data_IF_735664228227
#
_entry.id   IF_735664228227
#
_cell.length_a   1.000
_cell.length_b   1.000
_cell.length_c   1.000
_cell.angle_alpha   90.00
_cell.angle_beta   90.00
_cell.angle_gamma   90.00
#
_symmetry.space_group_name_H-M   'P 1'
#
loop_
_entity.id
_entity.type
_entity.pdbx_description
1 polymer ?
#
# COMPACT_ATOMS: atom_id res chain seq x y z
N UNK A 1 -6.46 24.51 -16.25
CA UNK A 1 -5.90 23.26 -16.31
C UNK A 1 -6.56 22.05 -15.70
N UNK A 2 -7.74 21.25 -16.48
CA UNK A 2 -8.17 20.37 -15.55
C UNK A 2 -7.12 19.65 -15.05
N UNK A 3 -6.96 19.66 -13.33
CA UNK A 3 -6.28 18.67 -13.06
C UNK A 3 -6.68 17.09 -13.20
N UNK A 4 -5.01 16.24 -13.76
CA UNK A 4 -5.35 14.75 -14.01
C UNK A 4 -6.57 14.41 -12.86
N UNK A 5 -7.06 13.55 -13.59
CA UNK A 5 -8.33 12.39 -12.23
C UNK A 5 -6.90 12.04 -10.99
N UNK A 6 -8.14 11.65 -9.83
CA UNK A 6 -6.78 11.07 -9.07
C UNK A 6 -7.42 9.79 -9.50
N UNK A 7 -5.65 9.06 -8.94
CA UNK A 7 -5.80 7.32 -9.12
C UNK A 7 -6.73 6.60 -8.45
N UNK A 8 -6.75 7.25 -6.93
CA UNK A 8 -8.02 6.75 -5.75
C UNK A 8 -8.33 8.12 -5.20
N UNK A 9 -9.49 8.02 -5.09
CA UNK A 9 -10.29 9.00 -4.34
C UNK A 9 -11.11 8.33 -3.51
N UNK A 10 -11.48 8.79 -2.00
CA UNK A 10 -12.64 8.10 -1.49
C UNK A 10 -13.02 9.83 -0.62
N UNK A 11 -14.55 9.74 -0.73
CA UNK A 11 -15.19 10.67 0.25
C UNK A 11 -16.22 10.20 1.17
N UNK A 12 -16.77 10.83 2.76
CA UNK A 12 -17.10 11.14 3.33
C UNK A 12 -17.16 9.48 4.00
N UNK A 13 -16.22 8.79 3.90
CA UNK A 13 -15.93 7.16 4.50
C UNK A 13 -16.50 7.09 5.94
N UNK A 14 -17.60 6.33 6.02
CA UNK A 14 -18.23 6.28 7.77
C UNK A 14 -17.82 4.78 7.85
N UNK A 15 -17.44 3.82 9.07
CA UNK A 15 -17.58 2.96 9.65
C UNK A 15 -17.45 3.08 10.99
N UNK A 16 -18.52 2.57 11.65
CA UNK A 16 -18.62 2.47 12.93
C UNK A 16 -18.42 0.64 13.32
N UNK A 17 -17.93 0.33 14.27
CA UNK A 17 -18.05 -0.69 14.78
C UNK A 17 -18.66 -0.62 16.77
N UNK A 18 -19.72 -1.35 16.90
CA UNK A 18 -20.96 -0.63 17.83
C UNK A 18 -20.56 0.83 18.30
N UNK A 19 -20.21 1.15 19.26
CA UNK A 19 -20.15 2.62 20.11
C UNK A 19 -18.53 2.98 19.50
N UNK A 20 -17.98 2.53 18.48
CA UNK A 20 -16.38 3.04 17.81
C UNK A 20 -16.74 3.50 16.78
N UNK A 21 -16.93 4.63 16.95
CA UNK A 21 -16.35 4.99 15.18
C UNK A 21 -15.10 5.38 14.26
N UNK A 22 -14.75 4.45 14.10
CA UNK A 22 -13.19 4.48 13.22
C UNK A 22 -13.27 4.56 12.01
N UNK A 23 -13.97 5.51 11.58
CA UNK A 23 -14.04 6.26 10.05
C UNK A 23 -15.79 7.42 10.61
N UNK A 24 -14.82 8.73 10.31
CA UNK A 24 -15.96 9.96 11.00
C UNK A 24 -15.65 10.22 9.62
N UNK A 25 -16.85 10.16 8.37
CA UNK A 25 -16.32 10.87 7.24
C UNK A 25 -15.00 10.78 7.11
N UNK A 26 -14.41 10.06 6.73
CA UNK A 26 -12.78 10.23 6.00
C UNK A 26 -12.75 10.10 4.67
N UNK A 27 -11.91 11.05 4.30
CA UNK A 27 -11.42 11.62 2.87
C UNK A 27 -9.98 11.25 2.87
N UNK A 28 -9.67 10.79 1.27
CA UNK A 28 -8.23 10.45 0.67
C UNK A 28 -8.30 10.82 -0.43
N UNK A 29 -7.43 11.57 -1.28
CA UNK A 29 -6.85 11.64 -2.44
C UNK A 29 -5.42 11.59 -3.04
N UNK A 30 -5.43 10.41 -3.64
CA UNK A 30 -3.85 9.77 -4.46
C UNK A 30 -3.65 10.26 -5.75
N UNK A 31 -2.91 11.00 -6.17
CA UNK A 31 -2.43 11.79 -7.40
C UNK A 31 -1.76 10.17 -8.25
N UNK A 32 -1.96 10.40 -9.65
CA UNK A 32 -1.38 9.37 -10.20
C UNK A 32 0.15 9.16 -10.01
N UNK A 33 1.14 7.94 -9.74
CA UNK A 33 2.43 7.75 -9.67
C UNK A 33 3.14 8.92 -8.09
N UNK A 34 1.98 8.81 -7.41
CA UNK A 34 2.95 9.39 -6.17
C UNK A 34 2.87 8.30 -4.78
N UNK A 35 3.33 9.26 -4.15
CA UNK A 35 3.99 7.90 -2.73
C UNK A 35 2.73 8.75 -1.54
N UNK A 36 2.16 8.44 -1.49
CA UNK A 36 0.79 9.17 -0.69
C UNK A 36 1.25 8.61 0.36
N UNK A 37 2.21 9.19 2.00
CA UNK A 37 1.91 8.69 3.03
C UNK A 37 0.89 8.95 4.30
N UNK A 38 0.44 7.58 4.97
CA UNK A 38 -1.16 8.11 5.90
C UNK A 38 -0.32 8.15 6.93
N UNK A 39 -0.17 9.04 7.66
CA UNK A 39 0.20 9.07 9.38
C UNK A 39 -0.92 9.57 10.62
N UNK A 40 -0.92 9.27 11.34
CA UNK A 40 -1.75 9.28 12.57
C UNK A 40 -1.56 8.12 13.80
N UNK A 41 -1.99 8.64 14.81
CA UNK A 41 -1.65 8.15 16.33
C UNK A 41 -2.76 6.88 16.33
N UNK A 42 -2.41 5.75 17.27
CA UNK A 42 -3.33 4.67 17.08
C UNK A 42 -5.03 4.90 17.05
N UNK A 43 -5.62 4.09 16.71
CA UNK A 43 -6.68 4.74 16.61
C UNK A 43 -7.34 6.11 15.87
N UNK A 44 -6.79 6.40 15.09
CA UNK A 44 -6.89 7.40 14.27
C UNK A 44 -7.60 6.87 12.74
N UNK A 45 -7.74 5.57 12.64
CA UNK A 45 -8.45 4.98 11.58
C UNK A 45 -7.79 4.50 10.33
N UNK A 46 -6.38 4.81 10.12
CA UNK A 46 -5.75 4.53 9.42
C UNK A 46 -5.77 2.82 8.82
N UNK A 47 -6.03 1.84 9.40
CA UNK A 47 -6.01 0.41 9.12
C UNK A 47 -7.44 0.10 8.41
N UNK A 48 -8.38 0.80 9.39
CA UNK A 48 -9.72 0.89 8.83
C UNK A 48 -9.85 1.60 7.32
N UNK A 49 -9.39 2.78 7.30
CA UNK A 49 -9.41 3.09 5.93
C UNK A 49 -8.90 1.90 4.76
N UNK A 50 -7.52 2.01 5.26
CA UNK A 50 -7.00 1.10 4.01
C UNK A 50 -7.44 -0.77 3.79
N UNK A 51 -8.56 -0.84 4.79
CA UNK A 51 -9.32 -2.29 4.78
C UNK A 51 -10.78 -1.50 3.74
N UNK A 52 -10.94 -0.33 4.18
CA UNK A 52 -12.13 -0.13 3.35
C UNK A 52 -11.91 0.06 1.51
N UNK A 53 -10.44 0.83 1.37
CA UNK A 53 -9.96 0.97 -0.12
C UNK A 53 -9.66 -0.43 -0.23
N UNK A 54 -9.75 -1.34 0.35
CA UNK A 54 -9.24 -2.78 -0.37
C UNK A 54 -10.75 -3.72 -0.60
N UNK A 55 -11.62 -3.38 -0.37
CA UNK A 55 -13.09 -3.97 0.06
C UNK A 55 -12.69 -5.10 0.86
N UNK A 56 -12.10 -5.20 1.83
CA UNK A 56 -12.07 -5.78 3.17
C UNK A 56 -12.49 -5.26 4.51
N UNK A 57 -13.04 -4.08 3.87
CA UNK A 57 -14.23 -3.36 4.73
C UNK A 57 -15.21 -2.84 3.69
N UNK A 58 -16.55 -3.36 4.01
CA UNK A 58 -17.39 -2.39 3.66
C UNK A 58 -17.91 -1.33 4.31
N UNK A 59 -17.95 0.55 3.97
CA UNK A 59 -17.89 1.47 4.77
C UNK A 59 -19.50 1.52 4.53
N UNK A 60 -20.45 2.09 5.52
CA UNK A 60 -21.49 2.68 5.86
C UNK A 60 -21.92 3.58 4.91
N UNK A 61 -21.08 4.53 5.00
CA UNK A 61 -21.19 5.80 4.03
C UNK A 61 -20.04 6.22 3.15
N UNK A 62 -20.24 6.74 2.62
CA UNK A 62 -19.23 7.42 1.44
C UNK A 62 -18.96 6.69 0.33
N UNK A 63 -18.16 6.93 -0.80
CA UNK A 63 -17.79 6.78 -1.98
C UNK A 63 -16.58 6.48 -2.53
N UNK A 64 -16.05 6.25 -3.58
CA UNK A 64 -14.63 5.67 -3.47
C UNK A 64 -14.68 5.58 -5.39
N UNK A 65 -13.45 6.60 -5.90
CA UNK A 65 -13.19 6.41 -7.11
C UNK A 65 -11.99 6.05 -7.40
N UNK A 66 -12.28 5.13 -8.57
CA UNK A 66 -10.62 4.37 -9.38
C UNK A 66 -10.52 5.27 -10.55
N UNK A 67 -9.30 6.09 -10.91
CA UNK A 67 -9.08 6.59 -12.18
C UNK A 67 -10.44 7.36 -12.47
N UNK A 68 -10.77 8.41 -11.62
CA UNK A 68 -12.07 9.43 -12.02
C UNK A 68 -13.54 8.57 -12.30
N UNK A 69 -13.62 7.32 -12.33
CA UNK A 69 -14.85 6.27 -11.84
C UNK A 69 -15.37 5.81 -10.63
N UNK A 70 -16.51 6.24 -10.21
CA UNK A 70 -17.10 5.29 -9.09
C UNK A 70 -17.09 3.93 -9.07
N UNK A 71 -16.57 3.72 -8.05
CA UNK A 71 -15.99 1.80 -7.45
C UNK A 71 -17.26 1.35 -6.31
N UNK A 72 -17.28 0.35 -6.11
CA UNK A 72 -17.82 -0.11 -5.16
C UNK A 72 -17.48 -1.71 -4.75
N UNK A 73 -16.42 -1.90 -3.87
CA UNK A 73 -15.53 -3.01 -3.63
C UNK A 73 -16.65 -3.87 -2.58
N UNK A 74 -16.84 -4.77 -2.98
CA UNK A 74 -17.66 -5.84 -2.02
C UNK A 74 -16.73 -6.89 -1.08
N UNK A 75 -15.40 -7.05 -1.46
CA UNK A 75 -14.21 -8.29 -1.39
C UNK A 75 -13.13 -7.59 -1.70
N UNK A 76 -12.16 -7.96 -1.12
CA UNK A 76 -10.73 -7.52 -1.79
C UNK A 76 -10.00 -8.31 -2.95
N UNK A 77 -11.04 -9.25 -3.67
CA UNK A 77 -11.14 -9.75 -4.82
C UNK A 77 -11.25 -9.01 -5.97
N UNK A 78 -12.64 -8.15 -5.63
CA UNK A 78 -12.76 -7.04 -6.53
C UNK A 78 -11.60 -5.99 -6.55
N UNK A 79 -11.60 -5.42 -5.54
CA UNK A 79 -10.35 -4.42 -5.71
C UNK A 79 -8.86 -4.58 -6.44
N UNK A 80 -8.46 -6.11 -6.00
CA UNK A 80 -7.24 -6.38 -7.15
C UNK A 80 -7.82 -7.04 -8.12
N UNK A 81 -9.45 -7.39 -8.85
CA UNK A 81 -9.13 -7.12 -10.37
C UNK A 81 -9.38 -5.84 -10.89
N UNK A 82 -9.92 -4.52 -10.02
CA UNK A 82 -9.82 -3.54 -9.99
C UNK A 82 -8.30 -2.76 -10.63
N UNK A 83 -6.85 -3.86 -9.87
CA UNK A 83 -5.70 -3.18 -10.24
C UNK A 83 -4.97 -2.34 -8.73
N UNK A 84 -5.76 -2.71 -7.40
CA UNK A 84 -5.60 -1.93 -6.42
C UNK A 84 -4.74 -3.42 -5.57
N UNK A 85 -3.82 -3.53 -5.24
CA UNK A 85 -3.30 -4.60 -4.33
C UNK A 85 -3.15 -3.81 -3.06
N UNK A 86 -2.80 -5.03 -2.02
CA UNK A 86 -2.63 -4.76 -0.50
C UNK A 86 -1.20 -5.64 0.02
N UNK A 87 -0.94 -4.86 0.39
CA UNK A 87 0.42 -5.63 1.34
C UNK A 87 -0.24 -4.99 2.80
N UNK A 88 -0.22 -6.12 4.00
CA UNK A 88 -1.28 -5.78 5.35
C UNK A 88 0.09 -6.26 6.15
N UNK A 89 0.03 -5.62 6.99
CA UNK A 89 1.34 -5.81 8.53
C UNK A 89 1.45 -7.13 8.54
N UNK A 90 0.65 -7.97 8.76
CA UNK A 90 1.13 -9.85 8.52
C UNK A 90 0.77 -9.84 7.13
N UNK A 91 2.49 -10.80 6.27
CA UNK A 91 2.46 -10.37 5.04
C UNK A 91 1.62 -11.48 4.32
N UNK A 92 1.09 -12.39 4.67
CA UNK A 92 0.47 -12.83 4.19
C UNK A 92 1.29 -14.21 2.89
N UNK A 93 2.50 -14.44 3.56
CA UNK A 93 3.42 -15.08 2.60
C UNK A 93 3.17 -16.44 3.29
N UNK A 94 3.21 -17.82 2.55
CA UNK A 94 3.59 -19.10 2.82
C UNK A 94 4.86 -19.61 3.16
N UNK A 95 5.57 -19.25 3.97
CA UNK A 95 6.79 -19.92 4.77
C UNK A 95 7.48 -20.87 3.95
N UNK A 96 6.48 -21.98 3.92
CA UNK A 96 6.98 -23.51 3.18
C UNK A 96 7.10 -23.39 2.08
N UNK A 97 6.68 -22.66 0.87
CA UNK A 97 6.53 -22.23 -0.18
C UNK A 97 7.91 -21.34 -0.67
N UNK A 98 8.23 -21.71 -1.83
CA UNK A 98 9.45 -20.85 -2.52
C UNK A 98 8.50 -19.40 -2.59
N UNK A 99 9.73 -18.49 -3.43
CA UNK A 99 9.58 -17.24 -3.42
C UNK A 99 8.75 -17.29 -4.65
N UNK A 100 8.74 -17.75 -5.78
CA UNK A 100 8.66 -17.95 -7.08
C UNK A 100 6.87 -18.45 -6.60
N UNK A 101 6.30 -19.37 -6.00
CA UNK A 101 5.03 -20.31 -6.15
C UNK A 101 4.40 -19.00 -4.54
N UNK A 102 4.92 -17.95 -4.07
CA UNK A 102 4.41 -17.28 -3.68
C UNK A 102 4.08 -15.48 -3.80
N UNK A 103 5.21 -15.29 -4.73
CA UNK A 103 4.82 -14.82 -5.89
C UNK A 103 3.34 -14.36 -6.37
N UNK A 104 3.28 -16.02 -7.07
CA UNK A 104 1.93 -16.28 -8.02
C UNK A 104 0.53 -17.05 -6.79
N UNK A 105 0.70 -17.26 -5.76
CA UNK A 105 -0.50 -17.51 -5.05
C UNK A 105 -1.62 -17.10 -5.32
N UNK A 106 -2.12 -18.13 -5.60
CA UNK A 106 -4.00 -17.86 -6.22
C UNK A 106 -3.90 -17.39 -7.56
N UNK A 107 -2.65 -17.22 -8.00
CA UNK A 107 -2.28 -16.46 -9.82
C UNK A 107 -1.92 -17.56 -10.55
N UNK A 108 -1.70 -18.69 -10.10
CA UNK A 108 -0.65 -19.80 -10.71
C UNK A 108 -0.54 -19.82 -11.98
N UNK A 109 0.39 -19.78 -12.84
CA UNK A 109 0.72 -19.85 -14.30
C UNK A 109 0.54 -21.23 -15.02
N UNK A 110 -0.76 -21.64 -15.48
CA UNK A 110 -0.71 -22.98 -16.16
C UNK A 110 -0.15 -23.71 -17.23
N UNK A 111 0.40 -24.81 -17.79
CA UNK A 111 0.99 -25.27 -18.42
C UNK A 111 0.45 -25.15 -19.76
N UNK A 112 1.13 -24.55 -20.76
CA UNK A 112 0.78 -24.76 -22.40
C UNK A 112 -0.32 -25.95 -22.84
N UNK A 113 -0.99 -25.80 -23.21
CA UNK A 113 -1.93 -27.11 -24.42
C UNK A 113 -2.93 -28.03 -22.91
N UNK A 114 -3.13 -29.30 -23.79
CA UNK A 114 -3.85 -30.14 -22.54
C UNK A 114 -3.72 -29.98 -21.50
N UNK A 115 -1.80 -30.30 -20.98
CA UNK A 115 -1.51 -29.73 -19.68
C UNK A 115 -2.28 -29.21 -18.69
N UNK A 116 -2.42 -27.81 -19.53
CA UNK A 116 -3.18 -26.97 -18.73
C UNK A 116 -4.55 -26.94 -18.70
N UNK A 117 -4.83 -27.21 -19.59
CA UNK A 117 -6.67 -27.73 -19.46
C UNK A 117 -6.62 -28.40 -18.35
N UNK A 118 -6.25 -29.36 -17.94
CA UNK A 118 -5.83 -30.24 -16.74
C UNK A 118 -5.51 -29.35 -15.59
N UNK A 119 -5.13 -28.38 -15.35
CA UNK A 119 -5.01 -27.81 -13.84
C UNK A 119 -3.46 -27.78 -14.20
N UNK A 120 -2.98 -28.60 -14.83
CA UNK A 120 -1.14 -28.89 -14.41
C UNK A 120 -0.84 -27.59 -14.49
N UNK A 121 -0.11 -27.20 -12.84
CA UNK A 121 0.59 -25.65 -13.01
C UNK A 121 2.42 -25.69 -13.47
N UNK A 122 2.24 -24.28 -14.25
CA UNK A 122 3.60 -24.17 -15.34
C UNK A 122 4.76 -23.77 -14.12
N UNK A 123 5.72 -24.73 -13.36
CA UNK A 123 6.12 -24.39 -12.50
C UNK A 123 7.68 -23.44 -12.92
N UNK A 124 7.65 -23.87 -14.05
CA UNK A 124 9.38 -23.05 -14.94
C UNK A 124 9.11 -21.48 -15.28
N UNK A 125 7.59 -21.15 -16.24
CA UNK A 125 6.97 -20.57 -16.16
C UNK A 125 6.83 -19.16 -14.59
N UNK A 126 6.52 -19.79 -14.24
CA UNK A 126 6.50 -19.16 -12.47
C UNK A 126 7.84 -18.40 -12.39
N UNK A 127 8.61 -19.60 -12.26
CA UNK A 127 10.01 -18.93 -11.77
C UNK A 127 10.90 -18.35 -12.59
N UNK A 128 10.40 -18.13 -14.22
CA UNK A 128 11.19 -17.00 -15.09
C UNK A 128 10.43 -15.65 -14.55
N UNK A 129 8.84 -16.10 -14.79
CA UNK A 129 8.19 -14.34 -14.58
C UNK A 129 8.39 -14.24 -13.15
N UNK A 130 8.80 -13.99 -11.77
CA UNK A 130 9.42 -14.14 -10.76
C UNK A 130 10.81 -13.65 -10.79
N UNK A 131 11.90 -14.29 -11.63
CA UNK A 131 13.19 -13.99 -11.54
C UNK A 131 13.05 -12.43 -12.42
N UNK A 132 12.00 -12.44 -13.86
CA UNK A 132 12.15 -11.06 -13.98
C UNK A 132 11.51 -9.98 -13.34
N UNK A 133 10.41 -10.46 -12.91
CA UNK A 133 9.87 -8.96 -11.87
C UNK A 133 10.99 -8.82 -10.58
N UNK A 134 11.70 -9.86 -10.41
CA UNK A 134 12.83 -9.37 -8.82
C UNK A 134 13.55 -8.50 -9.16
N UNK A 135 14.28 -8.94 -10.60
CA UNK A 135 15.71 -8.31 -11.27
C UNK A 135 14.84 -6.82 -11.58
N UNK A 136 13.30 -7.11 -12.34
CA UNK A 136 12.98 -5.26 -12.63
C UNK A 136 13.06 -4.14 -11.52
N UNK A 137 12.65 -4.79 -10.03
CA UNK A 137 12.48 -4.18 -8.85
C UNK A 137 13.71 -4.10 -8.50
N UNK A 138 14.87 -4.68 -8.75
CA UNK A 138 16.09 -4.87 -8.00
C UNK A 138 16.04 -5.38 -6.95
N UNK A 139 15.54 -6.27 -6.66
CA UNK A 139 15.33 -7.27 -5.42
C UNK A 139 16.52 -8.54 -5.54
N UNK A 140 17.91 -7.90 -4.88
CA UNK A 140 18.18 -9.11 -4.86
C UNK A 140 18.16 -10.71 -3.81
N UNK A 141 17.93 -11.39 -4.68
CA UNK A 141 17.38 -12.68 -3.88
C UNK A 141 18.71 -14.08 -4.70
N UNK A 142 18.74 -14.69 -3.70
CA UNK A 142 19.83 -15.53 -4.17
C UNK A 142 19.32 -17.06 -5.51
N UNK A 143 18.31 -17.24 -4.89
CA UNK A 143 17.24 -18.34 -5.82
C UNK A 143 15.86 -17.92 -5.34
N UNK A 144 14.90 -17.95 -6.52
CA UNK A 144 13.70 -17.85 -6.32
C UNK A 144 12.85 -18.92 -6.08
N UNK A 145 13.74 -20.08 -6.18
CA UNK A 145 13.50 -21.48 -5.73
C UNK A 145 13.75 -21.80 -4.37
N UNK A 146 14.19 -20.69 -3.70
CA UNK A 146 14.52 -21.00 -2.41
C UNK A 146 12.94 -20.90 -1.70
N UNK A 147 12.73 -21.41 -0.33
CA UNK A 147 11.84 -20.90 0.84
C UNK A 147 11.96 -19.50 1.59
N UNK A 148 10.59 -19.22 1.48
CA UNK A 148 10.35 -17.91 2.05
C UNK A 148 10.63 -18.08 3.61
N UNK A 149 10.58 -18.98 4.28
CA UNK A 149 10.93 -18.91 5.95
C UNK A 149 12.54 -18.88 5.83
N UNK A 150 13.82 -19.37 4.97
CA UNK A 150 14.80 -19.38 4.91
C UNK A 150 15.73 -17.52 4.66
N UNK A 151 14.66 -16.73 4.55
CA UNK A 151 14.52 -15.26 4.07
C UNK A 151 15.01 -14.35 5.47
N UNK A 152 15.77 -13.82 5.52
CA UNK A 152 15.72 -12.09 6.76
C UNK A 152 13.46 -11.59 6.69
N UNK A 153 13.73 -11.13 7.83
CA UNK A 153 12.66 -10.19 8.07
C UNK A 153 12.24 -9.19 6.29
N UNK A 154 13.63 -8.34 6.30
CA UNK A 154 13.37 -7.33 5.29
C UNK A 154 13.28 -8.09 3.86
N UNK A 155 13.94 -9.74 3.39
CA UNK A 155 13.80 -10.17 2.50
C UNK A 155 12.36 -10.67 2.10
N UNK A 156 11.74 -11.19 3.34
CA UNK A 156 10.57 -11.67 3.05
C UNK A 156 8.97 -10.49 3.26
N UNK A 157 9.72 -9.24 3.59
CA UNK A 157 9.29 -8.08 3.05
C UNK A 157 8.63 -7.56 1.58
N UNK A 158 10.15 -8.02 1.40
CA UNK A 158 10.30 -6.76 -0.29
C UNK A 158 9.74 -8.39 -1.19
N UNK A 159 9.31 -9.43 -0.72
CA UNK A 159 8.45 -10.30 -1.39
C UNK A 159 7.57 -10.07 -1.65
N UNK A 160 6.57 -9.76 -0.22
CA UNK A 160 5.02 -9.09 -0.09
C UNK A 160 5.26 -8.10 -0.85
N UNK A 161 5.86 -7.12 -1.16
CA UNK A 161 6.00 -6.09 -2.02
C UNK A 161 5.91 -6.31 -3.10
N UNK A 162 6.98 -7.28 -3.75
CA UNK A 162 7.17 -7.46 -5.40
C UNK A 162 6.11 -7.71 -5.38
N UNK A 163 4.60 -9.25 -4.52
CA UNK A 163 4.17 -9.50 -4.99
C UNK A 163 3.08 -8.38 -5.41
N UNK A 164 2.49 -7.81 -4.91
CA UNK A 164 1.63 -6.72 -4.76
C UNK A 164 2.18 -6.01 -5.98
N UNK A 165 2.92 -5.62 -6.17
CA UNK A 165 3.50 -4.47 -7.23
C UNK A 165 3.72 -5.27 -8.83
N UNK A 166 3.73 -7.05 -8.63
CA UNK A 166 3.36 -7.81 -10.00
C UNK A 166 2.29 -7.55 -10.49
N UNK A 167 1.05 -7.39 -9.63
CA UNK A 167 0.03 -7.63 -10.42
C UNK A 167 -1.06 -6.30 -10.07
N UNK A 168 -0.48 -5.54 -9.56
CA UNK A 168 -1.05 -3.87 -9.18
C UNK A 168 -0.81 -3.25 -10.50
N UNK A 169 -2.30 -2.60 -11.19
CA UNK A 169 -2.18 -1.42 -12.25
C UNK A 169 -2.28 -0.51 -12.37
N UNK A 170 -2.93 0.16 -10.86
CA UNK A 170 -3.01 1.36 -10.68
C UNK A 170 -2.60 1.47 -9.12
N UNK A 171 -3.23 0.94 -8.06
CA UNK A 171 -2.42 1.23 -6.84
C UNK A 171 -1.77 -0.22 -5.71
N UNK A 172 -0.73 0.42 -5.06
CA UNK A 172 -0.42 -0.15 -4.07
C UNK A 172 -0.39 0.16 -2.71
N UNK A 173 -1.25 -0.48 -1.88
CA UNK A 173 -1.31 0.46 -0.52
C UNK A 173 -0.73 -1.01 0.21
N UNK A 174 0.17 -0.21 1.50
CA UNK A 174 1.13 -1.29 2.10
C UNK A 174 0.87 -0.37 4.13
N UNK A 175 0.52 -1.42 4.46
CA UNK A 175 0.27 -1.23 6.01
C UNK A 175 1.57 -1.67 6.74
N UNK A 176 2.26 -0.57 7.52
CA UNK A 176 2.92 -0.49 8.07
C UNK A 176 4.79 -1.54 7.22
N UNK A 177 4.91 -1.60 6.30
CA UNK A 177 6.11 -2.12 5.55
C UNK A 177 7.46 -2.03 5.92
N UNK A 178 7.73 -1.35 7.00
CA UNK A 178 8.92 -1.25 7.46
C UNK A 178 8.96 -1.48 9.41
N UNK A 179 7.73 -2.12 9.52
CA UNK A 179 7.72 -2.35 11.41
C UNK A 179 8.34 -3.71 11.68
N UNK A 180 9.32 -3.28 12.85
CA UNK A 180 10.39 -4.50 12.92
C UNK A 180 11.27 -4.54 12.61
N UNK A 181 11.90 -3.93 11.37
CA UNK A 181 12.92 -3.92 10.70
C UNK A 181 14.07 -3.05 11.24
N UNK A 182 14.88 -3.86 11.05
CA UNK A 182 16.29 -3.40 11.24
C UNK A 182 16.82 -1.93 10.66
N UNK A 183 17.39 -1.19 10.64
CA UNK A 183 17.46 -0.20 9.47
C UNK A 183 18.00 -0.25 8.02
N UNK A 184 18.92 -1.82 8.39
CA UNK A 184 19.36 -2.04 6.81
C UNK A 184 18.15 -2.44 5.89
N UNK A 185 17.22 -3.40 6.70
CA UNK A 185 16.42 -4.14 6.01
C UNK A 185 15.72 -2.68 5.80
N UNK A 186 15.27 -2.21 6.38
CA UNK A 186 14.01 -1.08 6.38
C UNK A 186 14.37 -0.37 4.83
N UNK A 187 15.38 0.15 4.61
CA UNK A 187 15.99 1.02 3.58
C UNK A 187 15.41 -0.17 2.35
N UNK A 188 16.43 -0.92 2.57
CA UNK A 188 15.87 -2.04 1.29
C UNK A 188 14.43 -2.16 0.51
N UNK A 189 13.21 -2.20 2.07
CA UNK A 189 12.26 -1.78 1.65
C UNK A 189 11.52 -0.47 1.18
N UNK A 190 12.35 0.69 1.66
CA UNK A 190 11.98 2.10 1.00
C UNK A 190 12.41 2.43 -0.25
N UNK A 191 13.72 1.47 -0.41
CA UNK A 191 13.86 1.60 -2.41
C UNK A 191 13.27 1.19 -2.91
N UNK A 192 12.79 0.11 -2.56
CA UNK A 192 11.68 -0.83 -3.30
C UNK A 192 10.53 0.02 -3.60
N UNK A 193 9.58 0.68 -2.59
CA UNK A 193 8.82 1.47 -2.66
C UNK A 193 9.03 2.71 -3.52
N UNK A 194 10.10 3.09 -3.95
CA UNK A 194 10.57 3.81 -4.90
C UNK A 194 10.49 3.46 -5.79
N UNK A 195 10.89 2.34 -6.42
CA UNK A 195 11.32 1.57 -7.86
C UNK A 195 9.71 1.34 -8.04
N UNK A 196 9.01 0.81 -7.50
CA UNK A 196 7.42 0.28 -7.35
C UNK A 196 6.66 2.01 -7.84
N UNK A 197 7.10 2.66 -7.28
CA UNK A 197 6.45 4.34 -7.87
C UNK A 197 7.19 4.43 -9.46
N UNK A 198 8.34 4.38 -9.35
CA UNK A 198 9.12 4.80 -10.78
C UNK A 198 8.49 4.35 -12.03
N UNK A 199 7.71 2.55 -11.72
CA UNK A 199 6.96 1.95 -12.29
C UNK A 199 5.76 2.27 -12.70
N UNK A 200 5.16 3.83 -12.64
CA UNK A 200 4.01 4.16 -12.57
C UNK A 200 2.93 4.38 -11.92
N UNK A 201 3.09 3.02 -10.88
CA UNK A 201 2.13 2.89 -9.55
C UNK A 201 2.06 3.96 -9.02
N UNK A 202 0.84 4.18 -8.12
CA UNK A 202 0.49 5.30 -6.83
C UNK A 202 0.77 4.19 -6.13
N UNK A 203 1.52 4.69 -4.67
CA UNK A 203 1.36 4.24 -3.60
C UNK A 203 0.91 4.71 -2.25
N UNK A 204 0.10 3.97 -1.47
CA UNK A 204 -0.49 4.31 -0.11
C UNK A 204 0.41 3.59 0.94
N UNK A 205 1.17 4.61 1.93
CA UNK A 205 2.19 4.10 2.53
C UNK A 205 1.61 4.34 4.28
N UNK A 206 1.09 3.49 4.41
CA UNK A 206 0.76 3.39 6.05
C UNK A 206 1.79 3.53 6.64
N UNK A 207 2.48 4.28 7.69
CA UNK A 207 3.46 4.08 8.69
C UNK A 207 3.64 5.06 9.96
N UNK A 208 3.72 4.87 11.04
CA UNK A 208 3.76 5.47 12.34
C UNK A 208 5.61 5.86 12.45
N UNK A 209 6.17 5.61 11.57
CA UNK A 209 7.88 5.51 11.49
C UNK A 209 8.45 7.71 10.81
N UNK A 210 8.05 8.13 11.25
CA UNK A 210 8.37 9.60 10.43
C UNK A 210 9.40 9.83 9.67
N UNK A 211 10.80 8.77 9.82
CA UNK A 211 11.80 9.51 9.57
C UNK A 211 11.75 8.81 8.02
N UNK A 212 11.11 7.62 7.93
CA UNK A 212 10.83 6.74 6.82
C UNK A 212 10.02 7.32 5.78
N UNK A 213 8.63 7.80 6.66
CA UNK A 213 7.82 9.17 5.94
C UNK A 213 8.19 9.98 5.45
N UNK A 214 8.91 10.69 5.69
CA UNK A 214 9.46 11.92 5.36
C UNK A 214 10.98 12.16 4.19
N UNK A 215 11.19 10.45 4.13
CA UNK A 215 12.29 9.90 3.30
C UNK A 215 11.63 9.55 1.77
N UNK A 216 10.09 9.01 1.51
CA UNK A 216 9.64 8.78 0.36
C UNK A 216 8.58 9.16 0.29
N UNK A 217 7.89 9.67 1.01
CA UNK A 217 6.54 10.36 0.64
C UNK A 217 6.24 11.69 -0.19
N UNK A 218 5.43 11.75 -1.50
CA UNK A 218 5.58 13.13 -2.24
C UNK A 218 4.49 13.95 -0.97
N UNK A 219 3.69 13.46 -0.36
CA UNK A 219 2.46 14.58 0.51
C UNK A 219 2.07 13.31 1.36
N UNK A 220 2.36 13.72 2.90
CA UNK A 220 1.68 13.16 4.19
C UNK A 220 0.07 13.46 3.79
N UNK A 221 -0.27 12.72 4.10
CA UNK A 221 -1.85 12.50 4.91
C UNK A 221 -2.22 11.88 6.14
N UNK A 222 -2.74 13.66 7.12
CA UNK A 222 -2.81 13.44 8.58
C UNK A 222 -3.95 12.89 8.58
N UNK A 223 -4.06 11.67 9.61
CA UNK A 223 -5.88 11.40 10.08
C UNK A 223 -5.55 11.47 11.49
N UNK A 224 -6.99 11.55 11.95
CA UNK A 224 -7.06 11.64 13.89
C UNK A 224 -8.44 11.77 13.74
N UNK A 225 -8.67 10.98 14.97
CA UNK A 225 -9.92 10.70 15.23
C UNK A 225 -11.23 10.17 14.18
N UNK A 226 -10.54 9.38 12.97
CA UNK A 226 -11.23 8.46 11.42
C UNK A 226 -11.45 9.51 10.65
N UNK A 227 -10.59 10.73 10.54
CA UNK A 227 -10.87 12.07 9.49
C UNK A 227 -9.66 12.25 9.26
N UNK A 228 -9.62 13.12 8.20
CA UNK A 228 -8.39 13.45 7.43
C UNK A 228 -8.66 15.02 8.07
N UNK A 229 -6.87 15.29 8.77
CA UNK A 229 -6.57 16.61 9.40
C UNK A 229 -6.24 17.13 8.60
N UNK A 230 -5.10 17.25 7.98
CA UNK A 230 -4.32 18.12 6.89
C UNK A 230 -4.00 17.33 5.78
N UNK A 231 -3.49 17.65 5.13
CA UNK A 231 -2.39 16.77 3.40
C UNK A 231 -1.62 17.91 3.33
N UNK A 232 -0.26 17.67 3.76
CA UNK A 232 1.04 18.46 3.93
C UNK A 232 2.03 18.41 2.84
N UNK A 233 3.26 19.01 2.48
CA UNK A 233 4.18 18.07 1.56
C UNK A 233 5.50 18.43 2.54
N UNK A 234 6.32 17.31 2.78
CA UNK A 234 7.42 16.68 3.53
C UNK A 234 8.37 17.95 3.27
N UNK A 235 8.41 18.54 2.28
CA UNK A 235 9.29 19.32 1.70
C UNK A 235 9.55 20.46 2.70
N UNK A 236 8.33 21.41 3.04
CA UNK A 236 7.97 22.27 3.40
C UNK A 236 7.12 22.03 4.60
N UNK A 237 7.14 21.29 5.31
CA UNK A 237 7.29 20.99 6.99
C UNK A 237 8.05 20.18 7.84
N UNK A 238 8.46 21.02 8.95
CA UNK A 238 8.99 19.92 9.94
C UNK A 238 8.25 18.64 10.43
N UNK A 239 9.13 17.84 10.67
CA UNK A 239 8.73 16.55 11.35
C UNK A 239 7.76 16.67 12.29
N UNK A 240 8.58 17.72 13.51
CA UNK A 240 8.05 17.84 14.54
C UNK A 240 7.04 18.57 14.31
N UNK A 241 6.41 19.32 13.46
CA UNK A 241 5.23 20.33 13.25
C UNK A 241 4.09 19.12 12.69
N UNK A 242 4.51 18.46 11.74
CA UNK A 242 3.47 17.23 11.40
C UNK A 242 3.44 16.35 12.65
N UNK A 243 4.09 16.27 13.48
CA UNK A 243 3.52 15.09 14.73
C UNK A 243 2.47 16.29 15.84
N UNK A 244 2.95 17.49 16.12
CA UNK A 244 1.97 18.58 16.30
C UNK A 244 0.90 18.43 16.14
N UNK A 245 0.28 18.64 14.78
CA UNK A 245 -0.70 18.50 14.21
C UNK A 245 -1.38 17.18 13.92
N UNK A 246 -0.67 16.24 14.15
CA UNK A 246 -1.01 14.62 14.06
C UNK A 246 -1.72 14.55 15.75
N UNK A 247 -1.01 14.63 16.51
CA UNK A 247 -1.45 14.82 17.98
C UNK A 247 -2.40 15.88 18.30
N UNK A 248 -2.39 16.93 18.01
CA UNK A 248 -3.56 17.77 17.91
C UNK A 248 -3.15 18.99 18.87
N UNK A 249 -1.71 19.37 19.20
CA UNK A 249 -1.43 20.03 19.60
C UNK A 249 -1.23 21.40 18.90
N UNK A 250 -1.03 21.31 17.71
CA UNK A 250 -1.16 22.28 16.54
C UNK A 250 -2.36 22.09 16.06
N UNK A 251 -3.18 23.16 15.83
CA UNK A 251 -4.52 23.23 15.17
C UNK A 251 -3.81 23.38 13.29
N UNK A 252 -4.37 22.39 12.87
CA UNK A 252 -4.06 22.56 11.10
C UNK A 252 -4.53 24.00 10.29
N UNK A 253 -5.20 24.56 11.01
CA UNK A 253 -5.89 26.42 10.26
C UNK A 253 -4.83 26.92 10.62
N UNK A 254 -3.79 26.41 11.73
CA UNK A 254 -2.68 27.48 11.99
C UNK A 254 -1.26 27.21 11.27
N UNK A 255 -1.57 25.94 9.94
CA UNK A 255 -0.35 25.85 8.89
C UNK A 255 -0.53 26.86 8.25
N UNK A 256 0.78 27.38 7.65
CA UNK A 256 1.17 27.94 6.41
C UNK A 256 0.32 27.46 4.98
N UNK A 257 -0.03 28.31 4.48
CA UNK A 257 -0.84 27.96 3.32
C UNK A 257 0.16 26.82 2.31
N UNK A 258 1.22 27.68 2.20
CA UNK A 258 2.34 27.14 1.66
C UNK A 258 2.88 25.71 1.93
N UNK A 259 2.65 24.83 2.89
CA UNK A 259 2.76 23.65 3.51
C UNK A 259 1.67 22.65 2.87
N UNK A 260 0.71 23.11 3.12
CA UNK A 260 -0.45 22.47 2.21
C UNK A 260 -0.44 21.89 1.03
N UNK A 261 -1.32 20.64 0.56
CA UNK A 261 -1.15 19.73 -0.51
C UNK A 261 -1.76 19.65 -1.66
#
# INVERSE_FOLDING_TARGET
MKSAPAALRARGLVKRYGHVTALAAADIGLRPGEILAVIGDNGAGKSSLIKALSGALRPEAGEIWLDGAPVQFRSPIDARRAGIETVYQDLAVAPAMTIAENLFLGRELRRPGVLGRLGMIGKRRMLEGCMAWMSALGVDIRSMAQRVETLSGGQRQCVAVARAAAFARHVVMMDEPTAALGVREGNMVLDLIRRVRERGLSVILVSHNMPHVFEVADRIHIARLGRRVAVVDPRKISMGDTVAVMTGVQDPGELPPHVLA
#
